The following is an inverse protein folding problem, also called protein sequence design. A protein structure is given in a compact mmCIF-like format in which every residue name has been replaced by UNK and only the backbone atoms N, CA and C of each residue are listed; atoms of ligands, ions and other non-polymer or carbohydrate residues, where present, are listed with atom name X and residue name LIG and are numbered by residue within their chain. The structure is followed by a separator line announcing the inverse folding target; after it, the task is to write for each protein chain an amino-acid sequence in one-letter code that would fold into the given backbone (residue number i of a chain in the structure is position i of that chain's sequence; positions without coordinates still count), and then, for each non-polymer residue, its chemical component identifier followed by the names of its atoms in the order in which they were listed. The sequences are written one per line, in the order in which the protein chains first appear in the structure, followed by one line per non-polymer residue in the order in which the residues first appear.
data_IF_530782228441
#
_entry.id   IF_530782228441
#
_cell.length_a   1.000
_cell.length_b   1.000
_cell.length_c   1.000
_cell.angle_alpha   90.00
_cell.angle_beta   90.00
_cell.angle_gamma   90.00
#
_symmetry.space_group_name_H-M   'P 1'
#
loop_
_entity.id
_entity.type
_entity.pdbx_description
1 polymer ?
#
# COMPACT_ATOMS: atom_id res chain seq x y z
N UNK A 1 -4.48 -31.46 34.55
CA UNK A 1 -4.26 -30.22 35.16
C UNK A 1 -4.47 -29.18 34.63
N UNK A 2 -5.49 -28.31 34.86
CA UNK A 2 -5.76 -27.67 34.11
C UNK A 2 -5.30 -25.83 34.02
N UNK A 3 -4.24 -25.49 33.39
CA UNK A 3 -3.84 -23.92 32.94
C UNK A 3 -4.43 -22.96 32.26
N UNK A 4 -5.68 -22.78 32.17
CA UNK A 4 -6.28 -22.02 31.36
C UNK A 4 -5.42 -20.57 31.90
N UNK A 5 -4.91 -19.63 31.28
CA UNK A 5 -4.75 -18.37 31.56
C UNK A 5 -5.29 -17.58 30.08
N UNK A 6 -6.04 -17.74 30.19
CA UNK A 6 -7.02 -16.47 29.20
C UNK A 6 -7.04 -15.74 29.95
N UNK A 7 -6.15 -14.51 30.01
CA UNK A 7 -6.39 -13.53 30.21
C UNK A 7 -7.45 -12.44 29.13
N UNK A 8 -8.44 -12.60 29.71
CA UNK A 8 -9.23 -11.45 28.64
C UNK A 8 -9.04 -10.12 29.26
N UNK A 9 -8.86 -9.39 28.29
CA UNK A 9 -8.96 -7.78 28.72
C UNK A 9 -9.98 -7.31 28.56
N UNK A 10 -10.41 -6.31 29.34
CA UNK A 10 -12.18 -6.26 29.60
C UNK A 10 -12.46 -5.60 28.39
N UNK A 11 -13.90 -6.04 28.02
CA UNK A 11 -14.61 -5.66 27.33
C UNK A 11 -14.91 -4.57 26.66
N UNK A 12 -14.97 -4.75 24.97
CA UNK A 12 -15.16 -3.77 24.24
C UNK A 12 -16.29 -2.57 24.69
N UNK A 13 -15.91 -1.21 24.62
CA UNK A 13 -16.29 0.30 24.93
C UNK A 13 -17.65 -0.06 23.59
N UNK A 14 -18.73 -0.53 23.90
CA UNK A 14 -19.40 -0.72 23.25
C UNK A 14 -19.84 0.73 22.63
N UNK A 15 -19.48 1.30 21.54
CA UNK A 15 -19.48 2.13 20.66
C UNK A 15 -19.82 2.53 19.38
N UNK A 16 -21.08 3.14 19.54
CA UNK A 16 -22.34 3.32 18.87
C UNK A 16 -22.12 4.82 17.79
N UNK A 17 -21.04 5.27 17.02
CA UNK A 17 -21.11 6.47 16.40
C UNK A 17 -22.23 6.22 14.80
N UNK A 18 -22.50 7.45 14.86
CA UNK A 18 -22.80 8.02 13.34
C UNK A 18 -22.18 7.95 12.25
N UNK A 19 -21.56 6.89 11.86
CA UNK A 19 -20.68 7.42 10.91
C UNK A 19 -21.46 7.76 9.24
N UNK A 20 -21.36 9.05 9.26
CA UNK A 20 -21.73 9.15 7.78
C UNK A 20 -20.69 8.99 6.51
N UNK A 21 -20.66 7.84 5.52
CA UNK A 21 -19.95 7.48 4.70
C UNK A 21 -19.08 8.68 3.60
N UNK A 22 -18.32 8.84 4.10
CA UNK A 22 -17.58 9.89 2.94
C UNK A 22 -17.45 9.51 1.42
N UNK A 23 -16.80 8.79 1.03
CA UNK A 23 -15.79 7.80 -0.19
C UNK A 23 -15.27 6.45 -0.05
N UNK A 24 -15.00 6.35 -0.90
CA UNK A 24 -13.67 5.11 -0.78
C UNK A 24 -12.19 6.14 -1.73
N UNK A 25 -12.55 7.12 -2.39
CA UNK A 25 -11.72 8.25 -2.38
C UNK A 25 -10.67 9.03 -1.68
N UNK A 26 -9.37 8.80 -1.75
CA UNK A 26 -8.99 9.57 -0.72
C UNK A 26 -8.05 10.47 -1.60
N UNK A 27 -7.96 11.84 -0.85
CA UNK A 27 -7.03 12.93 -1.40
C UNK A 27 -5.41 13.20 -1.10
N UNK A 28 -5.17 12.00 -1.10
CA UNK A 28 -3.70 12.12 -0.25
C UNK A 28 -2.88 10.47 -0.64
N UNK A 29 -3.46 9.93 -2.04
CA UNK A 29 -2.79 8.09 -2.42
C UNK A 29 -1.49 8.61 -2.58
N UNK A 30 -0.51 9.49 -2.18
CA UNK A 30 0.74 9.26 -2.98
C UNK A 30 1.58 8.99 -1.94
N UNK A 31 1.30 8.89 -0.62
CA UNK A 31 2.33 8.59 0.41
C UNK A 31 1.50 7.11 1.02
N UNK A 32 2.33 5.91 1.37
CA UNK A 32 2.57 4.95 2.18
C UNK A 32 3.55 4.95 3.31
N UNK A 33 2.95 5.35 4.59
CA UNK A 33 3.67 5.75 5.49
C UNK A 33 3.83 4.58 6.09
N UNK A 34 3.57 2.78 5.58
CA UNK A 34 4.27 1.88 6.07
C UNK A 34 5.59 1.61 4.54
N UNK A 35 5.81 2.12 4.26
CA UNK A 35 6.56 1.80 2.69
C UNK A 35 7.92 1.59 3.43
N UNK A 36 8.69 2.21 4.11
CA UNK A 36 9.97 2.11 5.06
C UNK A 36 9.88 0.37 5.19
N UNK A 37 9.09 0.15 5.80
CA UNK A 37 9.09 -1.24 6.68
C UNK A 37 8.67 -1.95 5.66
N UNK A 38 8.07 -1.71 4.17
CA UNK A 38 7.40 -3.07 3.50
C UNK A 38 9.10 -3.08 2.33
N UNK A 39 9.78 -2.14 2.10
CA UNK A 39 11.31 -1.95 1.94
C UNK A 39 11.91 -2.61 2.46
N UNK A 40 12.26 -2.53 3.47
CA UNK A 40 13.45 -3.35 4.29
C UNK A 40 12.92 -5.11 4.86
N UNK A 41 11.68 -5.24 4.46
CA UNK A 41 11.25 -6.23 5.26
C UNK A 41 11.49 -7.27 3.15
N UNK A 42 11.39 -6.66 2.74
CA UNK A 42 10.88 -7.37 1.07
C UNK A 42 12.25 -7.69 0.55
N UNK A 43 13.25 -6.47 1.02
CA UNK A 43 14.82 -6.37 0.21
C UNK A 43 15.82 -6.80 0.53
N UNK A 44 15.56 -7.75 1.94
CA UNK A 44 16.89 -8.32 2.99
C UNK A 44 17.19 -7.45 3.37
N UNK A 45 17.62 -7.52 4.77
CA UNK A 45 18.13 -7.06 5.35
C UNK A 45 19.62 -7.11 5.39
N UNK A 46 20.12 -8.11 4.90
CA UNK A 46 21.94 -8.45 4.68
C UNK A 46 22.62 -7.20 3.52
N UNK A 47 21.61 -6.49 2.97
CA UNK A 47 21.93 -5.33 1.97
C UNK A 47 21.99 -3.91 3.15
N UNK A 48 21.62 -3.79 4.31
CA UNK A 48 21.57 -2.13 4.73
C UNK A 48 22.74 -2.45 5.92
N UNK A 49 23.36 -1.31 5.67
CA UNK A 49 24.69 -1.28 6.52
C UNK A 49 24.75 -0.33 7.47
N UNK A 50 23.69 -0.83 8.34
CA UNK A 50 24.29 -0.03 9.59
C UNK A 50 24.53 -0.90 10.78
N UNK A 51 25.40 0.15 11.96
CA UNK A 51 25.53 -0.49 13.12
C UNK A 51 24.44 -0.25 14.12
N UNK A 52 23.96 -1.25 14.72
CA UNK A 52 22.70 -1.35 16.27
C UNK A 52 21.99 -2.63 15.81
N UNK A 53 22.19 -3.23 15.19
CA UNK A 53 21.36 -4.64 14.95
C UNK A 53 20.29 -4.25 15.09
N UNK A 54 19.26 -5.30 14.04
CA UNK A 54 17.85 -5.59 13.72
C UNK A 54 16.62 -5.31 14.88
N UNK A 55 16.91 -5.27 15.74
CA UNK A 55 15.69 -4.33 16.83
C UNK A 55 16.17 -3.26 16.61
N UNK A 56 17.24 -2.33 16.61
CA UNK A 56 16.62 -0.78 16.74
C UNK A 56 16.82 -0.39 15.11
N UNK A 57 17.12 -0.83 13.93
CA UNK A 57 16.31 -0.92 12.77
C UNK A 57 14.71 -1.00 12.67
N UNK A 58 13.97 -1.69 13.23
CA UNK A 58 12.90 -1.85 13.57
C UNK A 58 12.10 -0.71 14.49
N UNK A 59 12.90 -0.33 15.19
CA UNK A 59 12.15 0.29 16.37
C UNK A 59 12.62 2.05 15.57
N UNK A 60 13.44 2.15 15.10
CA UNK A 60 13.24 3.91 14.22
C UNK A 60 12.82 3.64 12.59
N UNK A 61 11.89 2.27 12.46
CA UNK A 61 11.19 2.64 11.22
C UNK A 61 10.04 3.01 11.83
N UNK A 62 9.62 2.12 13.14
CA UNK A 62 8.28 2.29 13.74
C UNK A 62 7.78 4.02 14.55
N UNK A 63 9.02 4.34 14.74
CA UNK A 63 9.41 5.06 15.72
C UNK A 63 10.65 6.18 15.30
N UNK A 64 10.85 6.78 14.20
CA UNK A 64 11.86 7.56 13.38
C UNK A 64 12.07 8.73 14.48
N UNK A 65 11.05 9.24 15.41
CA UNK A 65 11.53 10.31 15.88
C UNK A 65 12.83 10.06 17.05
N UNK A 66 14.16 10.47 16.77
CA UNK A 66 14.98 10.59 17.41
C UNK A 66 14.93 11.60 18.35
N UNK A 67 15.87 12.07 19.82
CA UNK A 67 16.00 12.93 20.26
C UNK A 67 16.95 14.75 19.61
N UNK A 68 16.95 14.17 18.45
CA UNK A 68 18.18 14.92 17.58
C UNK A 68 16.89 15.76 16.29
N UNK A 69 15.69 15.22 16.05
CA UNK A 69 15.06 14.69 15.02
C UNK A 69 12.94 15.03 15.58
N UNK A 70 12.70 15.79 16.39
CA UNK A 70 11.41 15.84 16.91
C UNK A 70 10.43 16.04 16.40
N UNK A 71 10.90 16.82 14.83
CA UNK A 71 9.71 17.15 14.03
C UNK A 71 9.73 16.39 12.88
N UNK A 72 9.89 14.80 12.88
CA UNK A 72 9.25 13.96 12.49
C UNK A 72 8.30 13.50 12.92
N UNK A 73 7.35 13.30 12.37
CA UNK A 73 6.12 12.52 12.76
C UNK A 73 5.82 11.00 12.57
N UNK A 74 5.40 9.81 13.81
CA UNK A 74 6.12 8.68 13.66
C UNK A 74 5.08 7.81 12.82
N UNK A 75 5.06 6.67 12.35
CA UNK A 75 4.11 6.32 11.56
C UNK A 75 2.79 5.72 12.13
N UNK A 76 3.02 5.91 13.29
CA UNK A 76 1.47 5.83 13.71
C UNK A 76 0.40 7.10 13.92
N UNK A 77 1.03 8.23 13.64
CA UNK A 77 0.26 9.96 13.82
C UNK A 77 0.44 9.76 12.33
N UNK A 78 0.68 9.48 11.35
CA UNK A 78 0.66 10.19 10.04
C UNK A 78 -0.31 8.79 9.67
N UNK A 79 -0.37 7.68 9.84
CA UNK A 79 -1.60 6.79 9.40
C UNK A 79 -3.06 7.29 10.67
N UNK A 80 -2.97 7.98 11.50
CA UNK A 80 -4.12 8.76 12.52
C UNK A 80 -4.55 9.81 11.33
N UNK A 81 -3.69 10.74 11.14
CA UNK A 81 -3.97 12.33 10.47
C UNK A 81 -4.36 11.72 9.11
N UNK A 82 -4.16 10.56 8.63
CA UNK A 82 -4.93 9.84 7.19
C UNK A 82 -6.02 9.11 7.14
N UNK A 83 -6.56 8.82 8.77
CA UNK A 83 -7.66 7.87 8.87
C UNK A 83 -8.54 9.53 9.50
N UNK A 84 -8.16 10.36 10.01
CA UNK A 84 -8.93 11.10 10.43
C UNK A 84 -10.08 12.09 8.79
N UNK A 85 -9.56 12.27 8.17
CA UNK A 85 -10.40 12.34 6.89
C UNK A 85 -11.54 11.17 6.43
N UNK A 86 -11.84 9.87 7.34
CA UNK A 86 -12.72 8.77 7.20
C UNK A 86 -13.62 8.34 8.25
N UNK A 87 -13.32 9.16 9.09
CA UNK A 87 -14.29 8.78 10.53
C UNK A 87 -14.05 9.77 11.35
N UNK A 88 -15.28 10.36 12.46
CA UNK A 88 -15.71 11.19 12.98
C UNK A 88 -14.86 11.49 14.01
N UNK A 89 -14.36 12.44 14.50
CA UNK A 89 -13.51 13.02 15.82
C UNK A 89 -13.60 11.93 17.01
N UNK A 90 -14.72 11.73 17.40
CA UNK A 90 -14.91 10.70 18.34
C UNK A 90 -13.97 9.08 18.54
N UNK A 91 -13.67 8.55 17.03
CA UNK A 91 -13.18 7.10 16.67
C UNK A 91 -11.93 8.03 16.87
N UNK A 92 -11.20 9.00 16.39
CA UNK A 92 -10.08 9.62 16.22
C UNK A 92 -9.08 9.91 18.00
N UNK A 93 -10.44 10.28 18.91
CA UNK A 93 -9.64 10.67 20.14
C UNK A 93 -9.73 9.01 20.34
N UNK A 94 -10.69 7.97 20.13
CA UNK A 94 -10.43 6.50 20.66
C UNK A 94 -8.99 5.82 19.83
N UNK A 95 -9.04 6.76 19.18
CA UNK A 95 -7.88 6.02 18.22
C UNK A 95 -6.14 6.82 19.27
N UNK A 96 -6.24 7.99 19.04
CA UNK A 96 -5.18 8.23 20.33
C UNK A 96 -5.23 8.14 21.95
N UNK A 97 -6.04 7.50 22.10
CA UNK A 97 -6.16 6.76 23.34
C UNK A 97 -5.76 5.71 23.71
N UNK A 98 -5.46 4.79 22.35
CA UNK A 98 -4.80 3.54 22.35
C UNK A 98 -3.43 4.11 21.85
N UNK A 99 -3.00 4.86 21.04
CA UNK A 99 -1.56 5.72 20.57
C UNK A 99 -1.01 5.70 21.49
N UNK A 100 -1.53 6.83 22.43
CA UNK A 100 -1.22 7.13 23.98
C UNK A 100 -0.38 6.09 25.26
N UNK A 101 -1.50 5.25 25.18
CA UNK A 101 -1.18 3.87 26.19
C UNK A 101 -0.41 2.96 25.49
N UNK A 102 -1.37 2.17 24.70
CA UNK A 102 -1.05 1.06 24.21
C UNK A 102 0.70 0.83 23.61
N UNK A 103 0.43 1.62 22.60
CA UNK A 103 1.45 1.60 21.23
C UNK A 103 2.65 2.03 22.38
N UNK A 104 2.26 3.21 23.02
CA UNK A 104 3.40 3.96 23.89
C UNK A 104 4.27 3.50 24.49
N UNK A 105 3.26 2.57 25.58
CA UNK A 105 3.89 1.17 26.35
C UNK A 105 4.58 0.26 25.46
N UNK A 106 4.22 -0.16 24.60
CA UNK A 106 5.07 -1.38 23.83
C UNK A 106 6.16 -0.45 23.81
N UNK A 107 6.43 0.28 22.70
CA UNK A 107 7.38 1.41 22.55
C UNK A 107 9.07 1.26 23.44
N UNK A 108 8.05 1.95 24.70
CA UNK A 108 9.45 1.79 25.44
C UNK A 108 9.69 0.87 26.10
N UNK A 109 9.01 -0.13 26.33
CA UNK A 109 9.42 -1.84 26.53
C UNK A 109 10.84 -2.01 25.29
N UNK A 110 10.03 -1.85 24.09
CA UNK A 110 11.04 -2.57 23.33
C UNK A 110 12.08 -1.63 23.37
N UNK A 111 12.36 -0.24 23.49
CA UNK A 111 13.78 0.66 24.05
C UNK A 111 14.47 0.14 25.28
N UNK A 112 13.70 -0.29 25.91
CA UNK A 112 14.12 -0.45 27.02
C UNK A 112 15.24 -2.05 26.91
N UNK A 113 14.43 -2.57 26.33
CA UNK A 113 15.28 -4.04 25.67
C UNK A 113 16.29 -3.67 24.70
N UNK A 114 16.18 -2.51 23.42
CA UNK A 114 17.07 -2.47 23.08
C UNK A 114 18.41 -1.75 23.88
N UNK A 115 17.95 -0.97 24.84
CA UNK A 115 19.46 0.18 25.41
C UNK A 115 20.34 -2.30 26.27
N UNK A 116 18.88 -2.52 26.76
CA UNK A 116 19.82 -3.62 27.62
C UNK A 116 20.49 -4.86 26.59
N UNK A 117 20.20 -4.70 25.08
CA UNK A 117 20.64 -5.41 24.72
C UNK A 117 22.41 -4.77 24.22
N UNK A 118 22.23 -3.49 24.08
CA UNK A 118 23.25 -2.73 23.92
C UNK A 118 24.43 -2.26 24.49
N UNK A 119 23.96 -2.66 25.87
CA UNK A 119 24.92 -2.19 26.70
C UNK A 119 25.49 -4.04 27.57
N UNK A 120 24.49 -4.87 27.94
CA UNK A 120 24.62 -6.08 28.32
C UNK A 120 24.39 -7.66 27.54
N UNK A 121 23.97 -7.35 26.20
CA UNK A 121 23.40 -8.28 25.58
C UNK A 121 22.19 -9.09 25.35
N UNK A 122 22.01 -10.01 24.13
CA UNK A 122 21.33 -10.59 24.04
C UNK A 122 20.72 -11.24 25.20
N UNK A 123 21.86 -12.12 26.49
CA UNK A 123 21.31 -13.31 26.85
C UNK A 123 20.57 -12.62 28.25
N UNK A 124 21.34 -11.66 28.38
CA UNK A 124 20.70 -10.12 29.80
C UNK A 124 19.11 -9.59 29.37
N UNK A 125 18.80 -9.51 27.93
CA UNK A 125 17.68 -9.09 27.76
C UNK A 125 16.66 -10.67 27.52
N UNK A 126 16.79 -11.27 28.11
CA UNK A 126 15.80 -12.74 27.43
C UNK A 126 14.59 -12.65 28.30
N UNK A 127 14.24 -12.27 29.45
CA UNK A 127 13.17 -12.35 30.57
C UNK A 127 12.54 -11.15 29.69
N UNK A 128 13.12 -10.09 29.88
CA UNK A 128 12.33 -8.75 29.36
C UNK A 128 11.56 -9.30 28.01
N UNK A 129 12.61 -9.54 26.81
CA UNK A 129 11.68 -10.28 25.47
C UNK A 129 10.86 -11.11 25.65
N UNK A 130 10.79 -12.21 26.37
CA UNK A 130 9.94 -12.83 26.66
C UNK A 130 8.28 -12.25 27.42
N UNK A 131 8.72 -11.14 28.16
CA UNK A 131 7.46 -10.42 28.54
C UNK A 131 6.95 -9.41 28.08
N UNK A 132 8.10 -8.32 26.80
CA UNK A 132 7.25 -7.88 25.61
C UNK A 132 6.87 -8.81 25.04
N UNK A 133 6.87 -10.02 24.20
CA UNK A 133 6.04 -10.60 23.24
C UNK A 133 4.85 -11.39 24.30
N UNK A 134 4.86 -11.27 25.33
CA UNK A 134 3.83 -11.96 26.38
C UNK A 134 2.75 -11.15 27.18
N UNK A 135 2.80 -9.87 26.78
CA UNK A 135 2.50 -8.89 28.04
C UNK A 135 1.84 -7.75 26.97
N UNK A 136 2.89 -7.52 25.94
CA UNK A 136 2.11 -6.15 25.36
C UNK A 136 2.01 -6.23 23.56
N UNK A 137 2.66 -7.69 23.12
CA UNK A 137 2.26 -7.89 21.67
C UNK A 137 1.48 -8.73 21.63
N UNK A 138 1.35 -9.76 21.87
CA UNK A 138 0.27 -10.32 21.88
C UNK A 138 -1.64 -10.18 22.29
N UNK A 139 -2.20 -10.09 21.09
CA UNK A 139 -3.63 -9.67 21.47
C UNK A 139 -3.83 -8.00 20.76
N UNK A 140 -2.72 -7.07 21.20
CA UNK A 140 -2.32 -5.65 20.21
C UNK A 140 -3.28 -5.07 19.24
N UNK A 141 -2.93 -6.39 18.20
CA UNK A 141 -4.19 -6.10 16.79
C UNK A 141 -5.75 -5.79 17.54
N UNK A 142 -5.84 -6.57 18.48
CA UNK A 142 -7.73 -6.54 18.72
C UNK A 142 -8.20 -5.39 19.08
N UNK A 143 -7.10 -3.95 19.30
CA UNK A 143 -7.24 -2.89 19.76
C UNK A 143 -7.55 -1.88 18.03
N UNK A 144 -7.33 -2.54 16.73
CA UNK A 144 -7.78 -2.05 15.85
C UNK A 144 -8.27 -3.23 14.78
N UNK A 145 -8.96 -4.35 15.36
CA UNK A 145 -9.69 -5.41 15.03
C UNK A 145 -10.99 -4.92 14.89
N UNK A 146 -12.10 -5.06 14.20
CA UNK A 146 -13.74 -4.62 14.28
C UNK A 146 -14.63 -5.97 14.23
N UNK A 147 -15.82 -5.61 14.78
CA UNK A 147 -16.77 -6.61 14.09
C UNK A 147 -17.16 -6.60 12.81
N UNK A 148 -17.11 -7.52 11.76
CA UNK A 148 -18.07 -8.03 10.58
C UNK A 148 -19.34 -7.75 10.30
N UNK A 149 -20.09 -6.92 11.31
CA UNK A 149 -21.55 -6.83 11.60
C UNK A 149 -22.17 -5.84 12.21
N UNK A 150 -21.69 -4.67 10.68
CA UNK A 150 -22.17 -3.28 11.30
C UNK A 150 -20.87 -2.15 11.50
N UNK A 151 -19.91 -2.86 11.81
CA UNK A 151 -18.95 -1.99 12.13
C UNK A 151 -17.31 -2.38 10.96
N UNK A 152 -18.27 -2.41 9.84
CA UNK A 152 -16.87 -2.95 8.21
C UNK A 152 -16.41 -2.03 8.00
N UNK A 153 -16.94 -0.88 7.57
CA UNK A 153 -16.13 0.64 7.48
C UNK A 153 -15.88 0.99 8.53
N UNK A 154 -16.09 1.23 9.45
CA UNK A 154 -14.57 1.42 10.78
C UNK A 154 -13.28 0.41 10.63
N UNK A 155 -13.93 -1.00 9.63
CA UNK A 155 -12.64 -1.90 9.88
C UNK A 155 -11.67 -1.50 8.94
N UNK A 156 -12.72 -0.77 7.90
CA UNK A 156 -11.63 -0.60 6.49
C UNK A 156 -11.06 0.57 6.61
N UNK A 157 -11.29 1.85 7.42
CA UNK A 157 -10.64 2.81 7.69
C UNK A 157 -9.52 2.68 8.39
N UNK A 158 -9.56 2.01 9.22
CA UNK A 158 -8.49 1.70 10.73
C UNK A 158 -7.80 0.18 10.01
N UNK A 159 -7.53 0.12 8.88
CA UNK A 159 -6.81 -1.37 8.27
C UNK A 159 -5.08 -0.93 8.34
N UNK A 160 -4.83 0.43 8.09
CA UNK A 160 -3.91 0.82 8.27
C UNK A 160 -3.27 0.59 9.43
N UNK A 161 -3.65 1.02 10.66
CA UNK A 161 -3.38 0.30 11.82
C UNK A 161 -3.23 -0.99 12.52
N UNK A 162 -3.90 -1.41 12.16
CA UNK A 162 -4.23 -2.76 12.00
C UNK A 162 -2.80 -3.38 11.36
N UNK A 163 -2.73 -3.39 10.34
CA UNK A 163 -1.41 -3.81 9.32
C UNK A 163 -0.19 -3.52 9.87
N UNK A 164 0.19 -2.19 10.56
CA UNK A 164 1.27 -1.90 11.03
C UNK A 164 1.39 -2.72 12.53
N UNK A 165 0.44 -2.69 13.48
CA UNK A 165 0.72 -3.15 14.71
C UNK A 165 0.46 -4.78 14.46
N UNK A 166 -0.01 -5.46 13.46
CA UNK A 166 0.46 -6.73 12.98
C UNK A 166 1.64 -7.10 12.68
N UNK A 167 2.19 -6.00 11.70
CA UNK A 167 4.09 -5.91 11.35
C UNK A 167 4.72 -5.48 12.52
N UNK A 168 4.47 -5.16 13.21
CA UNK A 168 5.26 -5.11 14.44
C UNK A 168 5.41 -6.36 15.45
N UNK A 169 4.13 -6.84 15.73
CA UNK A 169 4.23 -8.23 16.17
C UNK A 169 4.60 -9.56 15.58
N UNK A 170 4.51 -9.67 14.30
CA UNK A 170 4.81 -10.63 13.50
C UNK A 170 6.68 -10.56 13.38
N UNK A 171 7.05 -8.96 12.95
CA UNK A 171 8.59 -9.53 12.93
C UNK A 171 9.21 -9.60 14.03
N UNK A 172 9.19 -8.32 15.19
CA UNK A 172 9.39 -8.56 16.56
C UNK A 172 9.48 -10.21 16.91
N UNK A 173 8.49 -11.24 16.68
CA UNK A 173 8.31 -12.37 17.34
C UNK A 173 9.16 -12.84 16.51
N UNK A 174 9.40 -12.83 15.32
CA UNK A 174 10.51 -13.58 13.95
C UNK A 174 12.01 -13.09 14.72
N UNK A 175 12.16 -12.00 14.62
CA UNK A 175 13.64 -11.79 15.86
C UNK A 175 14.01 -12.45 16.19
N UNK A 176 13.00 -12.70 17.07
CA UNK A 176 13.03 -13.62 18.94
C UNK A 176 13.70 -15.09 18.30
N UNK A 177 13.07 -14.91 17.21
CA UNK A 177 13.51 -16.75 16.60
C UNK A 177 14.71 -16.77 15.54
N UNK A 178 15.03 -15.70 15.13
CA UNK A 178 16.91 -15.43 14.52
C UNK A 178 17.73 -15.59 15.33
N UNK A 179 17.35 -14.71 16.54
CA UNK A 179 18.31 -14.20 17.71
C UNK A 179 18.60 -15.57 18.55
N UNK A 180 17.44 -16.73 18.64
CA UNK A 180 17.01 -17.55 19.94
C UNK A 180 18.54 -18.30 20.25
N UNK A 181 19.18 -18.36 19.58
CA UNK A 181 20.33 -18.74 20.44
C UNK A 181 21.70 -17.50 21.38
N UNK A 182 21.61 -16.40 20.67
CA UNK A 182 22.05 -15.28 21.66
C UNK A 182 21.38 -14.90 22.51
N UNK A 183 19.51 -14.89 22.45
CA UNK A 183 18.82 -14.47 23.60
C UNK A 183 18.89 -16.05 24.91
N UNK A 184 19.80 -17.25 24.36
CA UNK A 184 19.29 -18.54 25.19
C UNK A 184 18.10 -19.10 25.25
N UNK A 185 17.27 -18.69 24.03
CA UNK A 185 15.66 -19.13 24.07
C UNK A 185 15.52 -21.13 24.25
N UNK A 186 14.76 -21.04 25.36
CA UNK A 186 14.38 -22.63 25.18
C UNK A 186 13.48 -23.37 24.40
N UNK A 187 13.31 -24.41 23.84
CA UNK A 187 12.52 -25.03 22.55
C UNK A 187 10.90 -24.59 23.40
N UNK A 188 10.75 -24.22 24.75
CA UNK A 188 9.23 -23.51 24.67
C UNK A 188 9.07 -22.34 24.39
N UNK A 189 10.04 -21.44 24.59
CA UNK A 189 9.95 -20.27 24.28
C UNK A 189 9.91 -20.41 22.26
N UNK A 190 11.11 -20.67 21.72
CA UNK A 190 10.79 -20.90 20.59
C UNK A 190 9.28 -21.36 19.76
N UNK A 191 9.20 -22.16 20.72
CA UNK A 191 7.41 -22.45 20.63
C UNK A 191 6.73 -21.77 20.25
N UNK A 192 6.40 -21.02 21.95
CA UNK A 192 5.74 -20.15 21.74
C UNK A 192 5.79 -18.80 20.61
N UNK A 193 6.61 -18.49 20.55
CA UNK A 193 6.89 -17.57 19.07
C UNK A 193 6.41 -17.84 17.71
N UNK A 194 6.53 -18.99 17.75
CA UNK A 194 6.20 -20.12 16.09
C UNK A 194 4.91 -20.04 16.29
N UNK A 195 4.35 -20.50 17.51
CA UNK A 195 2.70 -21.08 17.46
C UNK A 195 1.72 -19.50 17.16
N UNK A 196 2.27 -18.33 17.63
CA UNK A 196 1.66 -17.42 18.29
C UNK A 196 1.76 -16.28 16.53
N UNK A 197 3.09 -16.24 15.57
CA UNK A 197 2.84 -16.15 14.62
C UNK A 197 1.69 -16.64 13.81
N UNK A 198 2.32 -17.88 13.67
CA UNK A 198 1.20 -18.46 13.43
C UNK A 198 -0.67 -18.40 13.38
N UNK A 199 -0.75 -18.27 14.70
CA UNK A 199 -2.04 -17.93 15.21
C UNK A 199 -2.78 -16.56 14.65
N UNK A 200 -1.70 -15.47 14.95
CA UNK A 200 -1.97 -14.06 14.25
C UNK A 200 -1.82 -13.89 12.69
N UNK A 201 -1.28 -14.42 12.17
CA UNK A 201 -1.28 -14.68 10.51
C UNK A 201 -2.77 -15.24 10.04
N UNK A 202 -3.30 -16.09 10.93
CA UNK A 202 -4.22 -16.89 10.14
C UNK A 202 -5.52 -16.15 10.45
N UNK A 203 -5.69 -16.14 11.71
CA UNK A 203 -6.43 -15.04 12.28
C UNK A 203 -6.84 -13.57 10.95
N UNK A 204 -5.36 -12.82 11.25
CA UNK A 204 -5.39 -11.95 10.53
C UNK A 204 -6.17 -11.68 9.08
N UNK A 205 -5.16 -12.74 8.42
CA UNK A 205 -5.64 -12.78 7.25
C UNK A 205 -7.07 -13.08 6.68
N UNK A 206 -7.62 -13.67 7.24
CA UNK A 206 -9.05 -14.05 7.57
C UNK A 206 -9.79 -12.85 7.28
N UNK A 207 -9.45 -12.01 8.78
CA UNK A 207 -10.26 -10.97 8.66
C UNK A 207 -9.83 -10.03 7.65
N UNK A 208 -8.91 -9.67 6.81
CA UNK A 208 -8.41 -8.70 6.41
C UNK A 208 -9.15 -9.45 4.58
N UNK A 209 -9.25 -10.38 4.22
CA UNK A 209 -9.66 -11.03 3.02
C UNK A 209 -11.53 -11.23 3.23
N UNK A 210 -12.01 -11.16 4.38
CA UNK A 210 -13.57 -10.51 4.57
C UNK A 210 -13.98 -9.51 4.78
N UNK A 211 -13.00 -8.45 5.18
CA UNK A 211 -12.65 -7.00 4.74
C UNK A 211 -12.82 -6.59 3.57
N UNK A 212 -11.71 -7.40 2.96
CA UNK A 212 -11.72 -6.66 1.45
C UNK A 212 -12.90 -6.83 0.36
N UNK A 213 -13.80 -8.13 0.87
CA UNK A 213 -14.53 -8.80 -0.26
C UNK A 213 -15.80 -8.07 0.45
N UNK A 214 -16.04 -7.60 1.89
CA UNK A 214 -16.77 -6.60 2.08
C UNK A 214 -16.83 -5.51 1.65
N UNK A 215 -15.36 -4.78 1.09
CA UNK A 215 -15.49 -2.99 0.87
C UNK A 215 -15.54 -3.35 -1.06
N UNK A 216 -15.17 -4.14 -1.30
CA UNK A 216 -15.39 -4.65 -2.38
C UNK A 216 -16.80 -4.52 -3.22
N UNK A 217 -17.60 -5.12 -2.18
CA UNK A 217 -18.89 -5.05 -2.95
C UNK A 217 -19.76 -4.23 -2.19
N UNK A 218 -19.01 -3.45 -1.40
CA UNK A 218 -19.81 -1.98 -0.32
C UNK A 218 -19.61 -0.78 -1.47
N UNK A 219 -18.41 -0.51 -1.80
CA UNK A 219 -18.11 0.49 -2.65
C UNK A 219 -18.55 0.64 -4.21
N UNK A 220 -19.06 -0.77 -4.46
CA UNK A 220 -20.03 -0.95 -5.91
C UNK A 220 -21.49 -0.74 -5.44
N UNK A 221 -22.01 -1.34 -4.68
CA UNK A 221 -23.39 -1.28 -4.43
C UNK A 221 -24.35 0.22 -3.73
N UNK A 222 -23.35 0.74 -3.72
CA UNK A 222 -23.04 2.56 -3.45
C UNK A 222 -23.04 3.40 -3.87
N UNK A 223 -22.19 2.94 -4.68
CA UNK A 223 -21.40 4.09 -5.63
C UNK A 223 -22.57 4.40 -6.73
N UNK A 224 -22.56 6.26 -7.19
CA UNK A 224 -23.42 6.00 -7.94
C UNK A 224 -22.87 6.12 -9.51
N UNK A 225 -23.55 6.44 -11.07
CA UNK A 225 -23.03 6.20 -11.91
C UNK A 225 -22.04 6.90 -12.10
N UNK A 226 -21.80 8.16 -11.89
CA UNK A 226 -20.60 9.18 -12.22
C UNK A 226 -19.34 8.71 -11.50
N UNK A 227 -19.25 8.07 -10.60
CA UNK A 227 -17.92 7.38 -9.68
C UNK A 227 -17.65 5.89 -9.02
N UNK A 228 -18.30 4.77 -10.19
CA UNK A 228 -18.47 3.34 -9.47
C UNK A 228 -17.08 3.07 -9.92
N UNK A 229 -16.59 3.52 -10.85
CA UNK A 229 -14.67 3.42 -10.94
C UNK A 229 -13.93 3.66 -9.77
N UNK A 230 -14.33 5.04 -9.77
CA UNK A 230 -13.13 5.59 -8.39
C UNK A 230 -13.60 5.07 -6.82
N UNK A 231 -14.96 4.55 -6.31
CA UNK A 231 -15.49 4.32 -5.66
C UNK A 231 -14.76 2.50 -5.15
N UNK A 232 -15.18 1.86 -6.12
CA UNK A 232 -14.09 0.59 -6.38
C UNK A 232 -12.67 0.21 -6.40
N UNK A 233 -12.38 0.94 -7.47
CA UNK A 233 -10.62 1.12 -7.35
C UNK A 233 -10.16 1.51 -6.22
N UNK A 234 -10.94 2.68 -5.31
CA UNK A 234 -10.44 3.17 -4.34
C UNK A 234 -10.22 1.90 -3.18
N UNK A 235 -11.09 1.10 -3.15
CA UNK A 235 -11.63 0.35 -2.19
C UNK A 235 -10.55 -0.54 -2.20
N UNK A 236 -10.65 -1.21 -3.27
CA UNK A 236 -9.66 -2.13 -3.88
C UNK A 236 -8.14 -1.75 -3.36
N UNK A 237 -8.31 -0.63 -3.92
CA UNK A 237 -6.54 0.09 -3.44
C UNK A 237 -5.90 -0.14 -2.07
N UNK A 238 -7.09 0.70 -1.52
CA UNK A 238 -7.06 0.61 0.22
C UNK A 238 -6.63 -1.26 0.66
N UNK A 239 -7.32 -1.81 0.47
CA UNK A 239 -6.79 -2.85 0.48
C UNK A 239 -5.70 -3.68 0.43
N UNK A 240 -5.02 -3.53 -0.98
CA UNK A 240 -4.19 -4.02 -1.19
C UNK A 240 -2.97 -3.25 -0.69
N UNK A 241 -2.94 -2.34 -0.62
CA UNK A 241 -1.60 -1.42 -0.08
C UNK A 241 -1.63 -1.93 1.41
N UNK A 242 -2.72 -1.61 2.44
CA UNK A 242 -2.95 -1.69 4.00
C UNK A 242 -3.20 -2.92 4.27
N UNK A 243 -3.38 -3.62 3.40
CA UNK A 243 -4.12 -5.39 3.85
C UNK A 243 -3.06 -6.41 2.98
N UNK A 244 -3.21 -6.24 1.74
CA UNK A 244 -2.39 -7.67 1.30
C UNK A 244 -0.88 -7.67 0.91
N UNK A 245 -0.35 -6.77 0.50
CA UNK A 245 1.34 -6.45 0.60
C UNK A 245 1.46 -6.83 1.98
N UNK A 246 1.10 -6.20 2.78
CA UNK A 246 1.82 -7.11 4.51
C UNK A 246 1.42 -8.00 4.83
N UNK A 247 0.09 -8.89 4.48
CA UNK A 247 0.02 -10.29 4.43
C UNK A 247 1.02 -10.97 3.29
N UNK A 248 1.75 -10.99 2.15
CA UNK A 248 2.76 -11.41 1.27
C UNK A 248 3.97 -11.45 2.39
N UNK A 249 4.32 -10.41 3.11
CA UNK A 249 5.13 -10.07 4.04
C UNK A 249 4.94 -11.14 5.39
N UNK A 250 4.17 -11.42 5.88
CA UNK A 250 4.00 -11.63 7.48
C UNK A 250 3.79 -13.20 6.51
N UNK A 251 3.37 -13.71 5.41
CA UNK A 251 3.51 -15.26 4.95
C UNK A 251 4.78 -15.82 4.74
N UNK A 252 5.80 -15.08 3.89
CA UNK A 252 6.98 -15.26 4.12
C UNK A 252 7.45 -15.24 5.29
N UNK A 253 7.74 -14.82 6.60
CA UNK A 253 7.73 -14.68 7.63
C UNK A 253 7.53 -15.73 8.32
N UNK A 254 6.04 -16.42 8.25
CA UNK A 254 5.27 -17.54 8.75
C UNK A 254 6.06 -18.58 8.22
N UNK A 255 6.26 -18.43 6.79
CA UNK A 255 7.08 -19.91 6.26
C UNK A 255 8.48 -19.89 6.65
N UNK A 256 8.87 -18.99 6.65
CA UNK A 256 10.52 -19.37 6.86
C UNK A 256 11.07 -19.16 8.34
N UNK A 257 10.21 -18.51 9.59
CA UNK A 257 10.27 -17.94 10.97
C UNK A 257 11.72 -17.22 11.02
N UNK A 258 11.79 -16.35 9.96
CA UNK A 258 12.58 -15.68 10.35
C UNK A 258 12.13 -13.95 9.92
N UNK A 259 13.04 -12.87 10.16
CA UNK A 259 12.41 -11.55 9.85
C UNK A 259 12.61 -11.21 8.62
N UNK A 260 13.69 -11.44 8.21
CA UNK A 260 15.14 -11.41 6.97
C UNK A 260 14.40 -12.08 5.22
N UNK A 261 13.52 -11.86 5.29
CA UNK A 261 12.67 -12.39 3.88
C UNK A 261 12.69 -11.51 2.76
N UNK A 262 12.73 -12.37 1.73
CA UNK A 262 12.81 -11.86 0.11
C UNK A 262 11.21 -11.61 -0.47
N UNK A 263 10.24 -10.76 -0.81
CA UNK A 263 9.38 -10.99 -1.60
C UNK A 263 9.01 -10.23 -2.79
N UNK A 264 8.45 -11.26 -3.31
CA UNK A 264 8.11 -10.02 -4.39
C UNK A 264 6.42 -10.31 -4.75
N UNK A 265 6.00 -8.78 -5.37
CA UNK A 265 4.45 -8.68 -5.06
C UNK A 265 4.19 -8.68 -6.40
N UNK A 266 3.11 -9.68 -6.89
CA UNK A 266 2.50 -9.33 -8.37
C UNK A 266 0.92 -8.50 -7.71
N UNK A 267 1.09 -7.84 -6.91
CA UNK A 267 -0.34 -7.11 -6.32
C UNK A 267 -0.43 -6.00 -7.07
N UNK A 268 -1.69 -5.26 -7.24
CA UNK A 268 -1.57 -4.60 -7.90
C UNK A 268 -2.61 -3.25 -7.44
N UNK A 269 -2.19 -1.71 -7.22
CA UNK A 269 -3.59 -1.25 -6.53
C UNK A 269 -3.45 0.12 -7.99
N UNK A 270 -4.86 0.96 -7.75
CA UNK A 270 -5.02 1.69 -8.75
C UNK A 270 -5.30 2.93 -8.17
N UNK A 271 -5.44 4.03 -9.20
CA UNK A 271 -5.44 5.40 -8.76
C UNK A 271 -6.66 6.17 -9.47
N UNK A 272 -7.36 6.96 -8.60
CA UNK A 272 -8.89 7.64 -9.44
C UNK A 272 -8.22 8.17 -10.73
N UNK A 273 -9.47 7.81 -11.46
CA UNK A 273 -9.64 8.86 -12.86
C UNK A 273 -9.23 9.74 -12.90
N UNK A 274 -8.98 10.56 -13.42
CA UNK A 274 -8.29 12.01 -14.01
C UNK A 274 -9.37 12.24 -15.51
N UNK A 275 -9.95 12.94 -15.16
CA UNK A 275 -11.09 13.21 -16.21
C UNK A 275 -12.51 13.01 -16.07
N UNK A 276 -12.68 13.00 -17.10
CA UNK A 276 -14.64 12.26 -17.18
C UNK A 276 -14.47 10.43 -17.35
N UNK A 277 -14.17 9.94 -16.58
CA UNK A 277 -14.58 8.40 -16.89
C UNK A 277 -15.86 7.83 -17.71
N UNK A 278 -15.20 7.10 -19.05
CA UNK A 278 -16.19 6.51 -19.93
C UNK A 278 -17.08 5.30 -19.28
N UNK A 279 -18.06 4.75 -19.83
CA UNK A 279 -18.61 3.52 -19.90
C UNK A 279 -17.56 2.24 -19.53
N UNK A 280 -16.91 2.57 -20.39
CA UNK A 280 -15.35 1.40 -20.14
C UNK A 280 -14.61 1.43 -19.00
N UNK A 281 -14.47 2.75 -18.09
CA UNK A 281 -13.83 2.42 -16.90
C UNK A 281 -14.63 1.75 -15.51
N UNK A 282 -16.26 2.43 -16.27
CA UNK A 282 -17.27 1.53 -15.16
C UNK A 282 -17.58 0.12 -15.40
N UNK A 283 -17.31 -0.40 -16.89
CA UNK A 283 -17.23 -1.53 -16.71
C UNK A 283 -15.87 -2.79 -16.46
N UNK A 284 -14.94 -1.75 -16.19
CA UNK A 284 -13.60 -2.60 -15.71
C UNK A 284 -13.62 -2.78 -14.38
N UNK A 285 -14.30 -1.96 -13.87
CA UNK A 285 -14.70 -1.28 -12.27
C UNK A 285 -15.72 -2.54 -12.07
N UNK A 286 -16.75 -2.66 -12.74
CA UNK A 286 -17.79 -3.77 -12.22
C UNK A 286 -17.46 -5.35 -12.49
N UNK A 287 -16.28 -5.61 -13.09
CA UNK A 287 -15.74 -7.06 -13.28
C UNK A 287 -15.32 -6.92 -11.81
N UNK A 288 -14.80 -8.74 -11.43
CA UNK A 288 -14.42 -9.18 -10.44
C UNK A 288 -12.36 -8.68 -10.83
N UNK A 289 -11.53 -8.71 -9.54
CA UNK A 289 -10.36 -8.42 -9.59
C UNK A 289 -9.59 -9.10 -10.59
N UNK A 290 -9.70 -10.12 -10.54
CA UNK A 290 -9.42 -11.30 -11.78
C UNK A 290 -9.61 -11.02 -12.91
N UNK A 291 -10.78 -10.33 -13.47
CA UNK A 291 -11.24 -9.87 -14.68
C UNK A 291 -10.67 -8.60 -15.20
N UNK A 292 -10.07 -8.19 -14.54
CA UNK A 292 -9.41 -6.80 -15.16
C UNK A 292 -8.23 -6.88 -15.97
N UNK A 293 -8.20 -6.68 -17.10
CA UNK A 293 -7.44 -6.87 -18.47
C UNK A 293 -5.94 -5.62 -18.25
N UNK A 294 -5.20 -6.46 -19.17
CA UNK A 294 -4.27 -5.69 -19.34
C UNK A 294 -4.91 -4.70 -20.37
N UNK A 295 -4.58 -3.05 -20.39
CA UNK A 295 -2.86 -2.86 -19.97
C UNK A 295 -3.29 -2.09 -18.80
N UNK A 296 -4.74 -2.08 -18.06
CA UNK A 296 -5.01 -1.32 -16.63
C UNK A 296 -4.12 -2.34 -15.44
N UNK A 297 -4.35 -3.91 -15.84
CA UNK A 297 -3.54 -4.92 -14.88
C UNK A 297 -2.87 -5.47 -16.16
N UNK A 298 -1.60 -5.22 -15.30
CA UNK A 298 -0.86 -6.28 -17.01
C UNK A 298 -0.52 -8.00 -16.41
N UNK A 299 -0.61 -8.56 -17.58
CA UNK A 299 -0.29 -9.88 -17.61
C UNK A 299 0.60 -10.61 -17.08
N UNK A 300 0.51 -11.56 -16.12
CA UNK A 300 1.66 -12.39 -15.88
C UNK A 300 2.45 -12.67 -17.17
N UNK A 301 3.80 -12.60 -17.01
CA UNK A 301 5.32 -12.74 -17.64
C UNK A 301 6.37 -13.31 -16.66
N UNK A 302 6.02 -14.78 -16.41
CA UNK A 302 7.10 -15.54 -15.59
C UNK A 302 6.57 -15.15 -14.30
N UNK A 303 7.68 -15.18 -13.21
CA UNK A 303 7.07 -15.05 -12.39
C UNK A 303 6.66 -13.35 -11.71
N UNK A 304 6.49 -12.30 -12.42
CA UNK A 304 6.52 -10.89 -12.40
C UNK A 304 5.25 -10.85 -13.20
N UNK A 305 5.04 -9.57 -13.26
CA UNK A 305 4.06 -8.72 -14.12
C UNK A 305 4.41 -8.28 -15.54
N UNK A 306 3.74 -8.36 -16.55
CA UNK A 306 4.01 -7.73 -17.69
C UNK A 306 4.78 -6.49 -18.02
N UNK A 307 5.98 -5.78 -18.01
CA UNK A 307 6.61 -4.87 -18.04
C UNK A 307 6.46 -4.01 -19.44
N UNK A 308 5.82 -2.56 -19.54
CA UNK A 308 5.72 -1.82 -20.44
C UNK A 308 7.55 -1.12 -20.61
N UNK A 309 7.69 -1.23 -21.66
CA UNK A 309 9.08 -1.20 -22.80
C UNK A 309 9.28 0.39 -23.34
N UNK A 310 7.90 0.30 -24.20
CA UNK A 310 7.68 1.32 -25.21
C UNK A 310 6.70 2.26 -24.77
N UNK A 311 6.47 3.40 -24.81
CA UNK A 311 5.51 4.44 -25.28
C UNK A 311 5.65 5.00 -26.10
N UNK A 312 3.90 4.80 -26.79
CA UNK A 312 3.80 5.46 -28.39
C UNK A 312 2.67 7.01 -28.23
N UNK A 313 2.44 8.10 -28.57
CA UNK A 313 1.67 8.95 -28.28
C UNK A 313 1.38 9.00 -29.55
N UNK A 314 0.40 10.32 -29.74
CA UNK A 314 -0.64 10.95 -30.60
C UNK A 314 -1.06 12.29 -29.93
N UNK A 315 -1.08 13.59 -30.32
CA UNK A 315 -2.10 14.34 -30.24
C UNK A 315 -3.06 14.39 -31.44
N UNK A 316 -4.32 14.81 -30.79
CA UNK A 316 -5.61 15.25 -31.47
C UNK A 316 -5.60 16.61 -30.92
N UNK A 317 -5.92 17.06 -32.25
CA UNK A 317 -5.97 18.55 -32.84
C UNK A 317 -7.65 18.84 -33.39
N UNK A 318 -8.01 19.32 -32.64
CA UNK A 318 -9.52 20.03 -33.13
C UNK A 318 -9.63 21.22 -33.77
N UNK A 319 -10.69 21.42 -34.39
CA UNK A 319 -10.25 23.35 -35.09
C UNK A 319 -10.54 23.77 -33.12
N UNK A 320 -9.83 24.71 -33.21
CA UNK A 320 -9.39 25.53 -32.06
C UNK A 320 -8.40 25.62 -31.98
N UNK A 321 -7.19 24.83 -32.74
CA UNK A 321 -5.72 24.87 -32.19
C UNK A 321 -5.10 24.65 -30.95
N UNK A 322 -5.52 23.60 -30.05
CA UNK A 322 -5.31 23.03 -28.91
C UNK A 322 -4.59 21.38 -29.17
N UNK A 323 -3.38 20.89 -28.81
CA UNK A 323 -2.85 19.70 -28.96
C UNK A 323 -3.55 19.20 -27.79
N UNK A 324 -4.52 18.12 -27.90
CA UNK A 324 -4.76 17.59 -26.65
C UNK A 324 -4.51 16.02 -26.81
N UNK A 325 -4.36 15.26 -25.85
CA UNK A 325 -4.22 13.56 -25.47
C UNK A 325 -5.16 13.12 -27.01
N UNK A 326 -4.38 12.38 -27.95
CA UNK A 326 -5.26 12.19 -28.88
C UNK A 326 -5.24 10.02 -28.32
N UNK A 327 -4.52 9.27 -28.64
CA UNK A 327 -4.09 8.22 -28.20
C UNK A 327 -2.37 7.73 -27.86
N UNK A 328 -2.69 6.55 -27.12
CA UNK A 328 -1.07 5.83 -26.25
C UNK A 328 -0.92 4.73 -26.73
N UNK A 329 -0.06 4.27 -27.13
CA UNK A 329 0.29 2.79 -27.67
C UNK A 329 1.58 2.27 -26.51
N UNK A 330 1.01 1.24 -26.32
CA UNK A 330 2.35 0.41 -24.98
C UNK A 330 2.74 -0.69 -26.00
N UNK A 331 3.89 -1.04 -25.62
CA UNK A 331 4.11 -2.35 -25.74
C UNK A 331 4.96 -2.84 -24.97
N UNK A 332 4.67 -4.24 -24.34
CA UNK A 332 4.98 -5.21 -23.29
C UNK A 332 6.14 -5.94 -23.88
N UNK A 333 7.20 -5.85 -22.97
CA UNK A 333 8.53 -6.54 -23.19
C UNK A 333 8.14 -8.13 -23.72
N UNK A 334 6.83 -8.62 -23.07
CA UNK A 334 6.51 -9.89 -24.64
C UNK A 334 6.16 -9.98 -25.96
N UNK A 335 6.31 -8.78 -26.11
CA UNK A 335 6.10 -8.06 -27.44
C UNK A 335 4.30 -8.13 -27.66
N UNK A 336 3.50 -7.96 -27.07
CA UNK A 336 2.41 -7.56 -27.24
C UNK A 336 2.02 -6.05 -27.00
N UNK A 337 1.23 -5.37 -27.69
CA UNK A 337 0.87 -4.51 -28.43
C UNK A 337 -1.06 -3.91 -27.71
N UNK A 338 -0.69 -2.83 -26.93
CA UNK A 338 -1.96 -2.49 -26.28
C UNK A 338 -2.40 -1.20 -26.97
N UNK A 339 -3.23 -0.84 -27.73
CA UNK A 339 -3.93 0.84 -27.61
C UNK A 339 -4.74 1.58 -26.37
N UNK A 340 -4.77 2.83 -25.75
CA UNK A 340 -5.52 3.48 -25.54
C UNK A 340 -6.25 4.35 -26.04
N UNK A 341 -7.27 4.77 -25.84
CA UNK A 341 -8.22 5.85 -26.94
C UNK A 341 -8.09 4.78 -28.09
N UNK A 342 -8.47 5.66 -29.35
CA UNK A 342 -8.73 5.10 -30.85
C UNK A 342 -8.04 5.83 -31.91
N UNK A 343 -7.91 5.18 -32.68
CA UNK A 343 -7.10 5.96 -33.73
C UNK A 343 -7.94 6.96 -34.35
N UNK A 344 -7.69 7.72 -34.80
CA UNK A 344 -8.56 8.94 -35.24
C UNK A 344 -8.01 10.09 -36.56
N UNK A 345 -8.76 10.50 -37.74
CA UNK A 345 -8.00 11.40 -38.34
C UNK A 345 -7.35 12.48 -38.23
N UNK A 346 -7.36 12.97 -37.06
CA UNK A 346 -7.03 13.84 -36.73
C UNK A 346 -5.27 13.83 -35.98
N UNK A 347 -5.36 12.48 -35.66
CA UNK A 347 -4.17 12.19 -34.78
C UNK A 347 -2.71 13.06 -35.57
N UNK A 348 -2.09 13.78 -34.85
CA UNK A 348 -0.72 14.38 -34.89
C UNK A 348 0.09 14.02 -34.39
N UNK A 349 1.36 14.73 -34.36
CA UNK A 349 2.21 14.61 -33.65
C UNK A 349 3.07 13.16 -32.86
N UNK A 350 3.35 12.28 -34.14
CA UNK A 350 3.53 11.27 -33.13
C UNK A 350 5.21 11.09 -32.32
N UNK A 351 4.67 10.97 -31.21
CA UNK A 351 6.30 10.65 -30.58
C UNK A 351 6.10 8.80 -30.21
N UNK A 352 7.31 9.16 -29.62
CA UNK A 352 7.84 7.63 -28.77
C UNK A 352 8.97 7.88 -28.32
N UNK A 353 8.81 7.00 -26.66
CA UNK A 353 9.88 6.46 -26.03
C UNK A 353 10.04 5.05 -25.54
N UNK A 354 11.39 4.57 -25.59
CA UNK A 354 11.93 3.41 -25.04
C UNK A 354 12.22 3.16 -23.72
N UNK A 355 11.55 2.64 -22.62
CA UNK A 355 12.03 2.73 -21.55
C UNK A 355 13.66 2.64 -20.71
N UNK A 356 14.03 1.13 -21.91
CA UNK A 356 15.40 0.67 -21.68
C UNK A 356 15.66 0.40 -20.16
N UNK A 357 14.45 -0.01 -19.41
CA UNK A 357 15.21 -0.40 -18.25
C UNK A 357 14.32 0.15 -17.02
N UNK A 358 14.11 2.09 -17.13
CA UNK A 358 13.76 2.38 -16.44
C UNK A 358 12.28 2.39 -16.60
N UNK A 359 11.86 2.75 -15.93
CA UNK A 359 10.38 2.89 -14.93
C UNK A 359 9.64 3.86 -14.92
N UNK A 360 8.23 4.08 -14.94
CA UNK A 360 7.23 4.89 -14.58
C UNK A 360 7.44 5.56 -13.04
N UNK A 361 7.98 6.31 -12.62
CA UNK A 361 7.82 7.01 -11.15
C UNK A 361 6.71 7.59 -10.76
N UNK A 362 5.85 8.51 -11.55
CA UNK A 362 4.91 9.21 -11.48
C UNK A 362 4.40 9.87 -12.69
N UNK A 363 2.77 10.36 -13.56
CA UNK A 363 2.47 11.25 -14.27
C UNK A 363 1.55 12.40 -13.74
N UNK A 364 1.64 13.13 -14.16
CA UNK A 364 1.16 14.49 -14.06
C UNK A 364 0.56 14.50 -15.13
N UNK A 365 -1.57 14.96 -14.75
CA UNK A 365 -2.08 15.05 -15.53
C UNK A 365 -3.00 15.93 -15.32
N UNK A 366 -3.34 17.20 -16.65
CA UNK A 366 -4.36 17.90 -17.05
C UNK A 366 -5.36 17.51 -17.41
N UNK A 367 -6.65 17.89 -17.29
CA UNK A 367 -7.77 17.80 -17.67
C UNK A 367 -8.28 19.29 -17.30
N UNK A 368 -8.80 19.22 -18.59
CA UNK A 368 -10.11 20.36 -18.19
C UNK A 368 -11.50 20.42 -19.00
N UNK A 369 -12.28 20.32 -17.67
CA UNK A 369 -14.05 19.62 -18.16
C UNK A 369 -13.79 18.80 -18.47
N UNK A 370 -15.39 17.92 -19.24
CA UNK A 370 -15.72 16.84 -19.44
C UNK A 370 -15.00 16.13 -20.45
N UNK A 371 -14.41 16.73 -21.08
CA UNK A 371 -14.34 16.90 -22.84
C UNK A 371 -12.67 16.42 -23.17
N UNK A 372 -12.11 16.22 -22.21
CA UNK A 372 -10.36 15.82 -22.76
C UNK A 372 -9.52 15.73 -21.19
N UNK A 373 -8.54 14.99 -22.05
CA UNK A 373 -7.37 15.15 -20.98
C UNK A 373 -6.52 15.84 -21.96
N UNK A 374 -5.67 17.54 -21.45
CA UNK A 374 -5.17 18.21 -22.31
C UNK A 374 -3.67 17.73 -22.12
N UNK A 375 -2.70 17.24 -20.96
CA UNK A 375 -1.95 16.73 -21.23
C UNK A 375 -1.51 15.60 -20.10
N UNK A 376 -0.78 15.27 -20.16
CA UNK A 376 -0.32 14.01 -19.52
C UNK A 376 1.68 14.06 -19.60
N UNK A 377 2.05 14.11 -18.78
CA UNK A 377 3.95 14.15 -18.42
C UNK A 377 3.99 13.13 -17.14
N UNK A 378 5.36 11.87 -18.31
CA UNK A 378 5.61 10.70 -17.64
C UNK A 378 6.84 11.15 -17.03
N UNK A 379 6.78 11.08 -15.91
CA UNK A 379 8.38 10.88 -15.27
C UNK A 379 8.94 9.38 -14.80
N UNK A 380 10.55 9.29 -15.79
CA UNK A 380 10.48 8.06 -15.56
C UNK A 380 11.98 8.02 -14.30
N UNK A 381 12.49 6.82 -13.89
CA UNK A 381 13.50 6.73 -13.07
C UNK A 381 14.89 7.41 -13.28
N UNK A 382 15.44 7.46 -14.73
CA UNK A 382 16.21 8.09 -15.23
C UNK A 382 16.09 9.52 -15.30
N UNK A 383 14.88 10.35 -15.08
CA UNK A 383 14.83 11.51 -14.60
C UNK A 383 14.46 11.97 -16.37
N UNK A 384 14.21 11.32 -17.11
CA UNK A 384 13.62 11.23 -18.96
C UNK A 384 12.18 11.95 -18.27
N UNK A 385 11.33 12.86 -19.07
CA UNK A 385 10.54 12.95 -19.07
C UNK A 385 9.93 12.33 -20.30
N UNK A 386 8.64 12.33 -20.71
CA UNK A 386 8.01 12.21 -21.96
C UNK A 386 6.32 13.38 -22.02
N UNK A 387 6.33 13.89 -22.78
CA UNK A 387 4.87 14.62 -22.62
C UNK A 387 4.05 14.64 -24.06
N UNK A 388 2.78 13.99 -23.84
CA UNK A 388 1.70 14.28 -24.77
C UNK A 388 0.57 15.27 -24.28
N UNK A 389 0.13 16.30 -25.47
CA UNK A 389 -0.92 16.90 -25.28
C UNK A 389 -0.28 18.55 -24.85
N UNK A 390 -0.83 19.39 -24.24
CA UNK A 390 -0.45 20.65 -23.98
C UNK A 390 -0.78 21.49 -22.77
N UNK A 391 -0.07 22.43 -22.20
CA UNK A 391 -0.56 22.76 -20.83
C UNK A 391 -1.58 23.66 -21.27
N UNK A 392 -2.54 23.54 -20.91
CA UNK A 392 -4.44 24.49 -20.88
C UNK A 392 -4.11 25.49 -19.99
N UNK A 393 -2.92 25.72 -18.79
CA UNK A 393 -2.85 26.19 -17.47
C UNK A 393 -3.84 26.22 -16.57
N UNK A 394 -4.29 24.41 -16.54
CA UNK A 394 -5.43 24.12 -15.62
C UNK A 394 -4.04 23.68 -14.15
N UNK A 395 -4.65 23.67 -13.04
CA UNK A 395 -3.91 22.56 -12.30
C UNK A 395 -4.08 21.36 -12.87
N UNK A 396 -2.51 20.66 -12.77
CA UNK A 396 -2.08 18.95 -12.55
C UNK A 396 -2.64 18.57 -11.47
N UNK A 397 -3.00 17.29 -11.72
CA UNK A 397 -3.38 16.16 -10.75
C UNK A 397 -2.30 15.41 -11.13
N UNK A 398 -1.49 14.64 -9.55
CA UNK A 398 -0.18 14.16 -9.82
C UNK A 398 -0.44 12.60 -9.33
N UNK A 399 -0.57 11.77 -10.39
CA UNK A 399 -1.03 9.88 -9.97
C UNK A 399 0.53 9.37 -9.82
N UNK A 400 0.70 9.07 -8.55
CA UNK A 400 1.70 8.97 -7.72
C UNK A 400 1.37 7.90 -5.95
N UNK A 401 2.25 7.12 -6.20
CA UNK A 401 1.94 6.20 -5.02
C UNK A 401 3.66 5.76 -4.34
N UNK A 402 4.00 6.40 -3.17
CA UNK A 402 5.24 6.03 -2.81
C UNK A 402 5.41 4.69 -2.33
N UNK A 403 6.77 4.59 -3.15
CA UNK A 403 7.77 3.31 -2.63
C UNK A 403 7.04 2.15 -3.90
N UNK A 404 5.77 2.94 -4.76
CA UNK A 404 5.66 1.91 -5.94
C UNK A 404 5.95 2.06 -7.16
N UNK A 405 5.58 1.88 -8.65
CA UNK A 405 5.62 2.02 -9.90
C UNK A 405 4.57 2.33 -10.57
N UNK A 406 4.59 3.32 -11.71
CA UNK A 406 3.24 2.81 -12.82
C UNK A 406 3.46 1.76 -13.84
N UNK A 407 2.40 0.57 -13.08
CA UNK A 407 2.89 -0.66 -13.88
C UNK A 407 1.89 -0.75 -14.98
N UNK A 408 0.85 -0.46 -14.90
CA UNK A 408 -0.14 0.10 -15.69
C UNK A 408 -1.23 1.13 -15.90
N UNK A 409 -1.92 1.24 -17.42
CA UNK A 409 -2.34 2.03 -17.30
C UNK A 409 -4.20 2.14 -18.45
N UNK A 410 -5.12 3.16 -18.23
CA UNK A 410 -6.45 2.88 -18.65
C UNK A 410 -6.26 4.23 -19.26
N UNK A 411 -6.45 4.51 -20.69
CA UNK A 411 -7.28 6.08 -20.98
C UNK A 411 -7.84 5.50 -21.84
N UNK A 412 -9.27 6.62 -21.92
CA UNK A 412 -10.20 6.19 -23.21
C UNK A 412 -10.71 7.11 -23.36
N UNK A 413 -11.48 7.00 -24.68
CA UNK A 413 -12.24 8.27 -25.38
C UNK A 413 -13.81 8.12 -25.24
N UNK A 414 -14.61 9.04 -24.90
CA UNK A 414 -15.96 8.60 -24.53
C UNK A 414 -16.62 9.55 -26.12
N UNK A 415 -16.54 8.57 -27.30
CA UNK A 415 -17.31 8.97 -28.24
C UNK A 415 -16.63 10.60 -28.86
N UNK A 416 -15.31 10.70 -28.67
CA UNK A 416 -14.75 11.80 -29.36
C UNK A 416 -13.21 11.34 -30.01
N UNK A 417 -12.37 12.10 -30.47
CA UNK A 417 -11.35 12.10 -30.82
C UNK A 417 -9.73 11.97 -29.83
N UNK A 418 -10.33 12.17 -28.84
CA UNK A 418 -9.12 12.57 -27.55
C UNK A 418 -9.93 11.75 -26.65
N UNK A 419 -8.79 11.63 -26.13
CA UNK A 419 -8.84 10.53 -24.37
C UNK A 419 -9.58 11.40 -23.46
N UNK A 420 -10.55 11.33 -22.75
CA UNK A 420 -11.34 11.83 -21.69
C UNK A 420 -11.52 11.44 -20.46
N UNK A 421 -10.86 10.31 -20.04
CA UNK A 421 -10.08 9.77 -18.99
C UNK A 421 -8.90 8.83 -18.75
N UNK A 422 -8.27 9.15 -17.75
CA UNK A 422 -7.10 8.06 -17.73
C UNK A 422 -6.51 8.45 -16.32
N UNK A 423 -6.75 6.70 -15.57
CA UNK A 423 -5.71 6.36 -14.88
C UNK A 423 -5.00 5.48 -14.88
N UNK A 424 -3.89 5.26 -13.92
CA UNK A 424 -2.93 4.30 -13.80
C UNK A 424 -3.00 3.08 -12.56
N UNK A 425 -2.09 2.25 -12.74
CA UNK A 425 -1.87 0.95 -11.28
C UNK A 425 -0.57 0.89 -11.56
N UNK A 426 -0.54 0.30 -9.89
CA UNK A 426 0.49 0.65 -9.22
C UNK A 426 1.02 -0.77 -8.68
N UNK A 427 2.49 -0.96 -8.51
CA UNK A 427 2.76 -2.06 -8.20
C UNK A 427 4.23 -1.72 -7.60
N UNK A 428 4.60 -2.41 -5.92
CA UNK A 428 5.02 -2.51 -5.31
C UNK A 428 6.36 -2.28 -5.76
N UNK A 429 7.17 -1.43 -6.02
CA UNK A 429 8.66 -0.85 -6.22
C UNK A 429 9.45 -2.56 -5.62
N UNK A 430 10.39 -2.79 -6.79
CA UNK A 430 11.61 -4.19 -6.33
C UNK A 430 13.06 -3.60 -6.79
N UNK A 431 14.16 -2.73 -6.16
CA UNK A 431 15.10 -2.70 -6.47
C UNK A 431 15.96 -3.64 -7.42
N UNK A 432 16.04 -5.08 -7.18
CA UNK A 432 16.61 -6.13 -7.76
C UNK A 432 15.77 -6.28 -9.23
N UNK A 433 14.52 -5.57 -9.60
CA UNK A 433 13.59 -5.77 -10.59
C UNK A 433 14.37 -4.25 -11.84
N UNK A 434 14.79 -3.51 -11.37
CA UNK A 434 15.32 -2.51 -12.35
C UNK A 434 16.80 -2.67 -12.61
N UNK A 435 17.72 -3.42 -11.98
CA UNK A 435 19.06 -3.34 -12.02
C UNK A 435 19.81 -1.78 -11.89
N UNK A 436 19.40 -1.77 -10.43
CA UNK A 436 20.34 -0.79 -9.83
C UNK A 436 21.66 -1.23 -9.85
N UNK A 437 22.72 -0.41 -10.85
CA UNK A 437 24.00 -1.09 -10.30
C UNK A 437 24.35 -0.88 -9.34
N UNK A 438 25.52 -2.06 -8.75
CA UNK A 438 25.49 -1.95 -7.23
C UNK A 438 26.75 -1.04 -7.01
#
# INVERSE_FOLDING_TARGET
MTNEYVVTMSSLTEFNPNNARKSYLFDNYEVDPNYAFKAMVSFGLSNIPYAGGFLSTLWNIFWPNTPNEPDIENIWEQLRDRIQDLVDESIIDAINGILDSKIKETRDKIQDINETIENFGYAAAKDDYIGLVTHYLIGLEENFKRELDGDEWLGYAILPLLATTVSLQITYMACGLDYKDEFGFTDSDVHKLTRNIDKLYDDVSSYITELAAWADNDSYNNANQDNVYDEVMGARSWCTVHGFEHMLIWQKIKELKKVDVFVHSNLISYSPAVGFPSGNFNYIATGTEDEIPQPLKPNMFGERRNRIVKIESWNSIEIHYYNRVGRLKLTYENGEVVELGKAHKYDEHYQSIELNGAYIKYVDVIANGPEAIDRIVFHFSDDRTFVVGENSGKPSVRLQLEGHFICGMLADQEGSDKVAAFSVAYELFHPDEFGTEK
#
